data_IF_527743414712
#
_entry.id   IF_527743414712
#
_cell.length_a   1.000
_cell.length_b   1.000
_cell.length_c   1.000
_cell.angle_alpha   90.00
_cell.angle_beta   90.00
_cell.angle_gamma   90.00
#
_symmetry.space_group_name_H-M   'P 1'
#
loop_
_entity.id
_entity.type
_entity.pdbx_description
1 polymer ?
#
# COMPACT_ATOMS: atom_id res chain seq x y z
N UNK A 1 -24.31 14.17 -7.19
CA UNK A 1 -24.30 13.19 -7.40
C UNK A 1 -24.42 12.26 -8.93
N UNK A 2 -23.92 12.76 -9.90
CA UNK A 2 -23.67 12.20 -11.01
C UNK A 2 -23.26 10.35 -11.30
N UNK A 3 -24.26 9.03 -11.36
CA UNK A 3 -23.46 8.28 -11.98
C UNK A 3 -23.73 8.27 -12.98
N UNK A 4 -22.68 7.32 -13.95
CA UNK A 4 -22.65 7.04 -15.13
C UNK A 4 -22.12 5.78 -14.89
N UNK A 5 -23.12 5.14 -15.46
CA UNK A 5 -22.50 3.64 -16.13
C UNK A 5 -21.63 3.68 -17.59
N UNK A 6 -20.79 3.44 -17.39
CA UNK A 6 -19.73 3.38 -18.49
C UNK A 6 -19.93 1.69 -19.35
N UNK A 7 -20.44 1.25 -19.90
CA UNK A 7 -20.35 0.42 -20.85
C UNK A 7 -18.91 0.14 -21.51
N UNK A 8 -17.96 -0.59 -21.20
CA UNK A 8 -16.99 -0.99 -21.36
C UNK A 8 -16.10 -1.82 -21.41
N UNK A 9 -16.03 -2.90 -21.73
CA UNK A 9 -15.83 -4.19 -21.77
C UNK A 9 -14.34 -4.16 -22.26
N UNK A 10 -13.28 -4.23 -21.42
CA UNK A 10 -11.92 -4.67 -21.37
C UNK A 10 -12.30 -6.07 -21.24
N UNK A 11 -12.35 -7.17 -21.94
CA UNK A 11 -12.70 -8.23 -22.28
C UNK A 11 -13.54 -9.31 -20.58
N UNK A 12 -14.43 -7.82 -20.17
CA UNK A 12 -15.64 -8.45 -18.90
C UNK A 12 -14.79 -7.51 -17.53
N UNK A 13 -14.31 -6.51 -17.47
CA UNK A 13 -14.57 -5.65 -16.26
C UNK A 13 -15.40 -4.45 -16.76
N UNK A 14 -16.06 -4.63 -15.93
CA UNK A 14 -17.16 -3.00 -15.72
C UNK A 14 -16.45 -2.55 -14.30
N UNK A 15 -16.56 -1.17 -15.20
CA UNK A 15 -16.16 0.13 -14.53
C UNK A 15 -17.33 0.38 -13.93
N UNK A 16 -18.09 1.13 -12.69
CA UNK A 16 -19.23 1.97 -12.42
C UNK A 16 -18.69 3.27 -11.61
N UNK A 17 -18.50 4.09 -12.41
CA UNK A 17 -17.75 5.43 -11.70
C UNK A 17 -18.95 6.17 -10.96
N UNK A 18 -18.55 7.27 -9.50
CA UNK A 18 -19.05 8.25 -8.91
C UNK A 18 -17.94 9.61 -8.78
N UNK A 19 -18.39 10.88 -9.28
CA UNK A 19 -17.96 11.78 -9.29
C UNK A 19 -17.85 12.78 -8.25
N UNK A 20 -17.12 13.20 -7.36
CA UNK A 20 -17.70 14.21 -6.21
C UNK A 20 -16.30 15.10 -6.49
N UNK A 21 -17.55 16.30 -6.78
CA UNK A 21 -16.56 17.85 -7.24
C UNK A 21 -17.21 18.00 -8.56
N UNK A 22 -16.72 19.20 -9.29
CA UNK A 22 -16.80 19.46 -10.35
C UNK A 22 -15.43 18.77 -11.36
N UNK A 23 -15.88 17.75 -11.49
CA UNK A 23 -14.79 17.16 -12.09
C UNK A 23 -14.87 16.74 -13.70
N UNK A 24 -14.10 17.38 -14.93
CA UNK A 24 -14.11 17.22 -16.24
C UNK A 24 -14.19 15.81 -16.71
N UNK A 25 -14.56 15.57 -17.56
CA UNK A 25 -15.08 14.24 -18.53
C UNK A 25 -13.81 13.80 -18.95
N UNK A 26 -12.78 14.69 -19.21
CA UNK A 26 -11.61 14.11 -19.77
C UNK A 26 -10.20 14.10 -18.56
N UNK A 27 -10.67 14.66 -17.52
CA UNK A 27 -9.39 14.14 -15.68
C UNK A 27 -10.18 12.62 -15.85
N UNK A 28 -11.31 12.10 -15.73
CA UNK A 28 -12.07 10.39 -15.55
C UNK A 28 -11.78 10.30 -16.51
N UNK A 29 -11.90 10.23 -17.96
CA UNK A 29 -11.57 9.85 -19.06
C UNK A 29 -10.22 9.39 -19.08
N UNK A 30 -9.05 10.05 -19.06
CA UNK A 30 -7.76 9.82 -18.55
C UNK A 30 -7.53 8.48 -17.45
N UNK A 31 -8.14 8.60 -16.06
CA UNK A 31 -7.71 7.55 -15.75
C UNK A 31 -8.36 6.43 -16.06
N UNK A 32 -9.63 6.38 -16.36
CA UNK A 32 -10.53 5.18 -17.17
C UNK A 32 -9.36 4.20 -18.44
N UNK A 33 -8.52 5.21 -18.89
CA UNK A 33 -7.82 4.44 -19.90
C UNK A 33 -6.47 4.26 -19.63
N UNK A 34 -6.50 4.42 -18.58
CA UNK A 34 -4.98 3.64 -17.52
C UNK A 34 -5.57 2.55 -17.07
N UNK A 35 -6.35 2.56 -16.36
CA UNK A 35 -7.32 1.59 -15.69
C UNK A 35 -7.59 0.01 -16.81
N UNK A 36 -8.05 0.18 -17.76
CA UNK A 36 -8.32 -0.24 -19.16
C UNK A 36 -7.15 -0.81 -19.51
N UNK A 37 -6.46 -0.14 -20.26
CA UNK A 37 -4.85 -0.92 -20.72
C UNK A 37 -4.27 -1.46 -19.83
N UNK A 38 -3.84 -0.80 -18.22
CA UNK A 38 -3.50 -2.13 -17.18
C UNK A 38 -4.52 -3.27 -16.99
N UNK A 39 -5.96 -3.27 -17.02
CA UNK A 39 -6.31 -4.43 -16.72
C UNK A 39 -6.49 -5.67 -18.28
N UNK A 40 -6.36 -4.91 -19.09
CA UNK A 40 -5.91 -5.68 -19.92
C UNK A 40 -4.72 -6.30 -20.33
N UNK A 41 -3.86 -5.89 -19.99
CA UNK A 41 -2.34 -6.54 -19.57
C UNK A 41 -2.22 -7.29 -18.26
N UNK A 42 -3.48 -7.46 -17.88
CA UNK A 42 -2.99 -8.25 -16.43
C UNK A 42 -4.16 -9.71 -16.89
N UNK A 43 -4.36 -9.82 -17.74
CA UNK A 43 -4.72 -11.05 -17.84
C UNK A 43 -4.34 -12.29 -17.67
N UNK A 44 -4.92 -13.24 -18.03
CA UNK A 44 -6.39 -13.59 -17.11
C UNK A 44 -6.00 -13.35 -15.76
N UNK A 45 -7.46 -12.00 -15.04
CA UNK A 45 -7.78 -12.15 -14.01
C UNK A 45 -9.72 -12.79 -13.97
N UNK A 46 -9.93 -12.40 -12.67
CA UNK A 46 -11.51 -12.96 -12.28
C UNK A 46 -12.40 -11.67 -12.09
N UNK A 47 -11.79 -10.13 -11.92
CA UNK A 47 -12.19 -9.02 -11.92
C UNK A 47 -13.98 -8.47 -12.52
N UNK A 48 -14.50 -9.18 -12.32
CA UNK A 48 -15.88 -8.69 -13.10
C UNK A 48 -16.28 -6.94 -12.94
N UNK A 49 -16.54 -6.36 -11.47
CA UNK A 49 -16.94 -5.31 -11.52
C UNK A 49 -15.96 -4.60 -10.90
N UNK A 50 -15.57 -3.09 -10.96
CA UNK A 50 -14.95 -2.31 -10.06
C UNK A 50 -16.37 -0.87 -9.94
N UNK A 51 -15.86 -0.10 -8.42
CA UNK A 51 -16.38 0.80 -8.41
C UNK A 51 -15.44 2.00 -8.37
N UNK A 52 -15.14 3.07 -8.73
CA UNK A 52 -14.64 3.71 -9.45
C UNK A 52 -15.06 5.33 -8.88
N UNK A 53 -14.30 5.60 -7.65
CA UNK A 53 -14.81 7.29 -6.86
C UNK A 53 -13.47 8.08 -7.35
N UNK A 54 -13.88 9.10 -7.53
CA UNK A 54 -13.09 10.48 -8.08
C UNK A 54 -13.60 11.80 -7.38
N UNK A 55 -12.50 12.12 -6.55
CA UNK A 55 -12.56 13.19 -5.48
C UNK A 55 -12.06 14.09 -6.40
N UNK A 56 -12.45 15.49 -6.43
CA UNK A 56 -11.77 16.70 -6.90
C UNK A 56 -11.02 17.28 -5.32
N UNK A 57 -11.45 17.09 -4.35
CA UNK A 57 -10.33 17.49 -3.45
C UNK A 57 -10.84 16.32 -2.43
N UNK A 58 -9.33 16.94 -1.32
CA UNK A 58 -9.07 16.13 -0.65
C UNK A 58 -9.75 15.77 0.50
N UNK A 59 -10.28 16.97 1.08
CA UNK A 59 -10.86 16.98 2.03
C UNK A 59 -12.33 16.70 1.89
N UNK A 60 -12.89 16.19 0.66
CA UNK A 60 -14.20 15.47 0.50
C UNK A 60 -13.76 14.37 0.50
N UNK A 61 -12.68 13.87 0.18
CA UNK A 61 -12.04 12.33 0.04
C UNK A 61 -11.99 11.83 1.33
N UNK A 62 -11.39 12.71 2.23
CA UNK A 62 -10.91 12.48 3.98
C UNK A 62 -12.66 12.21 4.46
N UNK A 63 -13.35 13.31 4.50
CA UNK A 63 -14.65 12.83 4.88
C UNK A 63 -15.35 11.55 4.56
N UNK A 64 -15.48 12.02 3.39
CA UNK A 64 -16.02 10.38 3.00
C UNK A 64 -15.50 9.14 3.50
N UNK A 65 -14.37 8.52 3.68
CA UNK A 65 -13.56 7.33 3.87
C UNK A 65 -13.57 8.05 5.71
N UNK A 66 -13.73 8.59 6.34
CA UNK A 66 -13.59 8.35 7.50
C UNK A 66 -15.00 7.92 8.32
N UNK A 67 -16.28 8.56 7.35
CA UNK A 67 -17.62 7.79 7.51
C UNK A 67 -17.53 6.77 7.49
N UNK A 68 -16.86 6.30 6.16
CA UNK A 68 -16.90 4.51 5.90
C UNK A 68 -16.43 3.99 6.84
N UNK A 69 -15.09 4.09 7.75
CA UNK A 69 -14.34 3.97 7.89
C UNK A 69 -14.80 3.06 9.14
N UNK A 70 -15.28 4.22 9.85
CA UNK A 70 -16.60 4.23 11.46
C UNK A 70 -17.60 3.66 11.09
N UNK A 71 -18.31 3.25 10.08
CA UNK A 71 -19.64 2.62 9.64
C UNK A 71 -18.81 1.28 9.63
N UNK A 72 -17.63 0.86 9.43
CA UNK A 72 -17.11 -0.84 9.26
C UNK A 72 -16.46 -1.12 10.32
N UNK A 73 -16.58 -0.29 11.42
CA UNK A 73 -15.49 -0.38 13.05
C UNK A 73 -13.89 -0.11 12.94
N UNK A 74 -13.54 -0.08 11.45
CA UNK A 74 -12.24 0.24 11.11
C UNK A 74 -11.52 1.42 12.09
N UNK A 75 -10.57 1.59 12.68
CA UNK A 75 -10.21 3.04 13.10
C UNK A 75 -9.18 3.47 11.72
N UNK A 76 -9.41 4.21 11.12
CA UNK A 76 -8.61 4.91 9.90
C UNK A 76 -7.66 5.82 10.90
N UNK A 77 -6.11 5.62 10.58
CA UNK A 77 -4.80 6.33 10.42
C UNK A 77 -5.37 7.62 9.56
N UNK A 78 -5.22 9.04 9.89
CA UNK A 78 -6.02 9.73 8.57
C UNK A 78 -4.81 9.40 7.51
N UNK A 79 -5.51 9.24 6.36
CA UNK A 79 -4.22 9.25 4.90
C UNK A 79 -3.46 10.13 4.97
N UNK A 80 -1.97 9.49 4.53
CA UNK A 80 -0.73 9.85 4.27
C UNK A 80 -0.95 11.06 2.91
N UNK A 81 -1.03 12.22 3.25
CA UNK A 81 -0.69 13.08 2.48
C UNK A 81 -0.15 12.93 0.85
N UNK A 82 1.08 11.95 0.74
CA UNK A 82 1.40 11.15 0.21
C UNK A 82 0.65 10.24 -1.14
N UNK A 83 -0.59 9.83 -0.58
CA UNK A 83 -1.60 8.79 -1.18
C UNK A 83 -2.40 9.86 -1.79
N UNK A 84 -2.99 9.32 -3.12
CA UNK A 84 -3.68 9.96 -4.13
C UNK A 84 -4.75 9.11 -4.17
N UNK A 85 -4.44 7.92 -4.14
CA UNK A 85 -5.46 6.93 -4.46
C UNK A 85 -5.05 5.70 -3.52
N UNK A 86 -6.34 4.91 -3.98
CA UNK A 86 -6.62 4.00 -2.06
C UNK A 86 -7.47 3.07 -3.36
N UNK A 87 -7.31 1.58 -3.18
CA UNK A 87 -7.94 0.36 -3.14
C UNK A 87 -8.58 -0.56 -1.70
N UNK A 88 -10.42 -1.04 -1.98
CA UNK A 88 -10.56 -1.95 -0.84
C UNK A 88 -11.55 -2.60 -1.29
N UNK A 89 -12.12 -3.41 -0.95
CA UNK A 89 -13.02 -4.54 -0.96
C UNK A 89 -14.25 -4.81 -0.01
N UNK A 90 -14.22 -3.84 1.55
CA UNK A 90 -15.10 -4.55 2.73
C UNK A 90 -16.22 -4.75 2.15
N UNK A 91 -16.89 -4.18 0.96
CA UNK A 91 -18.07 -4.67 1.06
C UNK A 91 -18.60 -5.59 -0.14
N UNK A 92 -17.26 -6.19 -0.09
CA UNK A 92 -17.62 -7.38 -1.52
C UNK A 92 -17.48 -7.04 -3.10
N UNK A 93 -17.57 -5.69 -3.41
CA UNK A 93 -16.82 -5.50 -4.05
C UNK A 93 -15.43 -4.43 -4.22
N UNK A 94 -14.54 -4.67 -5.34
CA UNK A 94 -13.17 -3.85 -5.29
C UNK A 94 -14.06 -2.41 -5.55
N UNK A 95 -12.75 -1.35 -4.86
CA UNK A 95 -13.23 -0.29 -4.77
C UNK A 95 -11.82 0.77 -4.94
N UNK A 96 -12.00 1.32 -5.76
CA UNK A 96 -10.78 2.03 -5.96
C UNK A 96 -11.32 3.92 -6.08
N UNK A 97 -10.88 4.55 -5.25
CA UNK A 97 -10.65 5.80 -5.18
C UNK A 97 -9.44 6.69 -5.63
N UNK A 98 -9.93 8.04 -6.20
CA UNK A 98 -8.78 8.76 -6.44
C UNK A 98 -9.38 9.79 -6.34
N UNK A 99 -7.95 11.12 -5.68
CA UNK A 99 -8.08 12.51 -5.09
C UNK A 99 -7.04 13.00 -6.61
N UNK A 100 -7.88 13.93 -7.34
CA UNK A 100 -7.58 14.33 -8.32
C UNK A 100 -6.20 15.50 -7.72
N UNK A 101 -6.81 16.60 -6.63
CA UNK A 101 -6.24 17.39 -5.84
C UNK A 101 -4.59 17.12 -5.55
N UNK A 102 -4.29 15.52 -5.49
CA UNK A 102 -3.33 15.52 -4.78
C UNK A 102 -2.64 14.47 -6.16
N UNK A 103 -3.28 14.30 -6.72
CA UNK A 103 -2.57 13.66 -8.25
C UNK A 103 -1.99 14.50 -9.16
N UNK A 104 -2.37 15.25 -9.15
CA UNK A 104 -2.25 16.97 -10.45
C UNK A 104 -0.73 17.09 -9.88
N UNK A 105 -0.21 17.06 -8.55
CA UNK A 105 0.67 17.47 -8.10
C UNK A 105 2.13 16.27 -8.57
N UNK A 106 1.96 15.55 -9.15
CA UNK A 106 2.65 14.36 -9.04
C UNK A 106 3.08 14.38 -10.76
N UNK A 107 4.13 13.98 -10.91
CA UNK A 107 4.96 13.73 -12.13
C UNK A 107 3.80 12.15 -12.87
N UNK A 108 4.00 12.68 -14.01
CA UNK A 108 2.65 12.04 -14.88
C UNK A 108 3.00 10.57 -14.72
N UNK A 109 4.01 10.26 -14.67
CA UNK A 109 4.61 8.31 -14.84
C UNK A 109 4.30 8.20 -13.25
N UNK A 110 4.38 8.64 -11.95
CA UNK A 110 4.01 8.55 -11.09
C UNK A 110 2.43 8.71 -10.84
N UNK A 111 1.82 9.59 -11.55
CA UNK A 111 -0.03 9.70 -12.07
C UNK A 111 0.32 7.91 -12.57
N UNK A 112 0.22 7.59 -13.63
CA UNK A 112 0.08 6.55 -14.49
C UNK A 112 0.47 5.04 -13.16
N UNK A 113 1.44 5.19 -12.62
CA UNK A 113 1.76 3.98 -11.97
C UNK A 113 0.96 3.71 -10.38
N UNK A 114 0.54 4.77 -10.03
CA UNK A 114 0.00 4.54 -8.59
C UNK A 114 -1.85 4.21 -9.62
N UNK A 115 -2.26 4.67 -10.17
CA UNK A 115 -3.55 4.55 -11.27
C UNK A 115 -3.12 2.80 -11.22
N UNK A 116 -2.36 2.09 -11.88
CA UNK A 116 -1.97 1.21 -12.39
C UNK A 116 -1.75 -0.03 -10.79
N UNK A 117 -1.34 0.80 -9.70
CA UNK A 117 -1.41 -0.14 -8.61
C UNK A 117 -2.25 -0.26 -8.50
N UNK A 118 -3.71 0.39 -8.12
CA UNK A 118 -4.92 0.54 -7.33
C UNK A 118 -5.69 -1.04 -8.46
N UNK A 119 -5.23 -0.85 -9.87
CA UNK A 119 -5.98 -1.79 -10.13
C UNK A 119 -5.04 -3.04 -10.22
N UNK A 120 -3.45 -3.17 -9.80
CA UNK A 120 -3.00 -4.56 -9.26
C UNK A 120 -4.06 -4.69 -7.69
N UNK A 121 -4.10 -3.80 -7.27
CA UNK A 121 -4.91 -4.35 -6.04
C UNK A 121 -6.15 -5.08 -6.49
N UNK A 122 -7.00 -4.59 -7.42
CA UNK A 122 -8.28 -5.23 -7.46
C UNK A 122 -8.23 -6.84 -8.18
N UNK A 123 -7.17 -6.76 -9.18
CA UNK A 123 -7.12 -8.17 -9.40
C UNK A 123 -6.39 -9.43 -8.16
N UNK A 124 -5.11 -8.55 -7.58
CA UNK A 124 -5.10 -9.75 -6.32
C UNK A 124 -5.94 -9.53 -5.05
N UNK A 125 -6.33 -8.54 -4.60
CA UNK A 125 -6.92 -8.70 -3.06
C UNK A 125 -8.68 -7.51 -3.28
N UNK A 126 -8.93 -8.52 -4.81
CA UNK A 126 -10.82 -8.08 -4.54
C UNK A 126 -11.60 -8.80 -3.90
N UNK A 127 -11.28 -9.21 -2.81
CA UNK A 127 -11.83 -10.06 -2.06
C UNK A 127 -11.98 -9.07 -0.42
N UNK A 128 -13.42 -9.28 0.48
CA UNK A 128 -12.74 -8.75 1.99
C UNK A 128 -12.16 -9.50 2.42
N UNK A 129 -11.90 -10.88 2.35
CA UNK A 129 -10.99 -11.51 2.67
C UNK A 129 -9.27 -11.10 3.07
N UNK A 130 -8.87 -10.18 2.60
CA UNK A 130 -7.95 -9.24 1.96
C UNK A 130 -7.44 -8.38 3.32
N UNK A 131 -8.98 -7.73 3.81
CA UNK A 131 -9.15 -6.79 4.72
C UNK A 131 -9.37 -7.14 5.84
N UNK A 132 -10.28 -8.10 6.21
CA UNK A 132 -11.02 -8.76 7.46
C UNK A 132 -9.77 -9.86 7.89
N UNK A 133 -8.74 -9.61 8.42
CA UNK A 133 -7.64 -10.46 8.76
C UNK A 133 -7.88 -10.60 10.20
N UNK A 134 -7.45 -12.25 10.24
CA UNK A 134 -7.37 -12.55 11.90
C UNK A 134 -6.10 -12.11 12.11
N UNK A 135 -5.81 -12.10 13.73
CA UNK A 135 -4.43 -11.93 14.37
C UNK A 135 -4.01 -12.93 13.85
N UNK A 136 -2.52 -12.70 13.27
CA UNK A 136 -1.77 -14.15 13.49
C UNK A 136 -1.20 -14.48 14.41
N UNK A 137 -0.90 -15.54 14.59
CA UNK A 137 -0.26 -16.39 16.33
C UNK A 137 0.99 -15.83 16.55
N UNK A 138 1.88 -15.31 15.86
CA UNK A 138 3.42 -14.66 16.02
C UNK A 138 3.00 -13.82 16.79
N UNK A 139 1.88 -12.79 16.49
CA UNK A 139 1.10 -11.20 17.27
C UNK A 139 0.32 -11.64 18.21
N UNK A 140 -0.46 -12.70 18.57
CA UNK A 140 -1.30 -13.23 19.71
C UNK A 140 0.03 -13.11 20.80
N UNK A 141 0.96 -14.32 20.29
CA UNK A 141 2.00 -14.67 21.24
C UNK A 141 3.02 -13.27 21.55
N UNK A 142 3.00 -12.65 20.64
CA UNK A 142 3.55 -11.01 21.28
C UNK A 142 2.60 -10.20 22.52
N UNK A 143 1.60 -10.11 21.81
CA UNK A 143 0.44 -9.68 22.86
C UNK A 143 0.15 -10.00 24.06
N UNK A 144 0.36 -11.34 24.04
CA UNK A 144 0.81 -11.91 25.52
C UNK A 144 1.20 -12.13 26.42
N UNK A 145 2.79 -12.28 25.46
CA UNK A 145 4.30 -12.15 26.42
C UNK A 145 4.79 -10.77 26.80
N UNK A 146 4.14 -9.81 25.83
CA UNK A 146 4.98 -8.81 26.33
C UNK A 146 3.76 -7.57 27.13
N UNK A 147 2.25 -8.48 27.33
CA UNK A 147 1.60 -7.43 27.98
C UNK A 147 0.65 -6.57 27.04
N UNK A 148 0.66 -6.78 26.04
CA UNK A 148 0.88 -5.65 24.62
C UNK A 148 -1.18 -5.31 24.40
N UNK A 149 -1.45 -4.24 23.88
CA UNK A 149 -3.29 -4.39 23.51
C UNK A 149 -3.11 -4.80 21.96
N UNK A 150 -4.37 -5.57 22.21
CA UNK A 150 -5.05 -6.61 20.86
C UNK A 150 -5.37 -5.10 20.10
N UNK A 151 -5.52 -4.04 20.41
CA UNK A 151 -5.57 -3.09 19.45
C UNK A 151 -4.16 -2.38 18.69
N UNK A 152 -3.48 -2.40 19.34
CA UNK A 152 -1.80 -2.43 18.83
C UNK A 152 -1.58 -3.32 17.86
N UNK A 153 -2.25 -4.86 18.18
CA UNK A 153 -1.36 -5.66 17.31
C UNK A 153 -2.18 -5.66 15.84
N UNK A 154 -3.61 -5.29 16.55
CA UNK A 154 -4.36 -4.87 15.22
C UNK A 154 -3.56 -3.95 14.12
N UNK A 155 -3.05 -2.65 14.44
CA UNK A 155 -2.47 -1.63 14.04
C UNK A 155 -1.03 -2.16 13.27
N UNK A 156 -0.48 -3.00 14.18
CA UNK A 156 0.72 -3.41 13.50
C UNK A 156 0.58 -4.91 12.29
N UNK A 157 -0.33 -5.32 12.41
CA UNK A 157 -1.09 -6.20 11.48
C UNK A 157 -1.71 -5.64 9.97
N UNK A 158 -2.31 -4.36 10.41
CA UNK A 158 -2.63 -3.61 8.75
C UNK A 158 -1.26 -2.87 7.99
N UNK A 159 -0.03 -2.92 9.21
CA UNK A 159 0.60 -1.95 8.47
C UNK A 159 1.58 -3.47 8.04
N UNK A 160 1.97 -4.38 8.11
CA UNK A 160 2.40 -6.00 7.47
C UNK A 160 1.66 -5.94 6.62
N UNK A 161 0.06 -5.84 6.83
CA UNK A 161 -1.10 -6.71 5.30
C UNK A 161 -0.62 -5.58 4.34
N UNK A 162 -0.77 -3.90 4.83
CA UNK A 162 -0.58 -3.31 3.85
C UNK A 162 0.69 -3.51 2.95
N UNK A 163 2.34 -3.69 3.49
CA UNK A 163 3.69 -4.09 2.94
C UNK A 163 3.93 -5.08 2.10
N UNK A 164 3.24 -6.50 2.39
CA UNK A 164 3.46 -7.12 1.81
C UNK A 164 1.92 -7.02 0.22
N UNK A 165 1.04 -6.55 0.55
CA UNK A 165 -0.17 -6.39 -0.61
C UNK A 165 0.77 -5.37 -1.68
N UNK A 166 1.71 -4.62 -1.05
CA UNK A 166 2.18 -3.49 -2.01
C UNK A 166 2.98 -4.23 -3.00
N UNK A 167 3.63 -4.81 -2.02
CA UNK A 167 5.00 -6.00 -2.59
C UNK A 167 4.29 -6.85 -3.72
N UNK A 168 2.94 -7.80 -3.56
CA UNK A 168 2.45 -8.81 -4.35
C UNK A 168 2.00 -7.71 -5.64
N UNK A 169 1.15 -6.88 -5.57
CA UNK A 169 0.94 -5.72 -7.00
C UNK A 169 1.99 -5.17 -7.55
N UNK A 170 3.11 -4.83 -6.85
CA UNK A 170 4.52 -3.90 -8.00
C UNK A 170 5.39 -5.33 -8.17
N UNK A 171 5.28 -6.71 -7.50
CA UNK A 171 5.83 -8.12 -8.25
C UNK A 171 5.14 -8.41 -9.61
N UNK A 172 3.71 -8.26 -9.22
CA UNK A 172 2.84 -8.17 -10.55
C UNK A 172 3.01 -7.21 -11.71
N UNK A 173 2.70 -5.88 -11.54
CA UNK A 173 2.92 -5.01 -12.18
C UNK A 173 4.77 -4.95 -12.92
N UNK A 174 5.28 -5.36 -12.31
CA UNK A 174 6.64 -5.39 -12.82
C UNK A 174 7.03 -6.74 -13.82
N UNK A 175 6.50 -7.86 -13.41
CA UNK A 175 6.64 -9.18 -14.07
C UNK A 175 5.81 -8.89 -15.19
N UNK A 176 4.47 -7.97 -15.46
CA UNK A 176 3.92 -7.69 -16.60
C UNK A 176 4.63 -6.33 -17.32
N UNK A 177 5.77 -6.37 -17.17
CA UNK A 177 7.14 -5.29 -17.63
C UNK A 177 6.71 -3.87 -17.95
N UNK A 178 5.88 -3.21 -16.77
CA UNK A 178 5.70 -2.15 -16.11
C UNK A 178 6.76 -0.83 -15.22
N UNK A 179 7.91 -1.51 -15.95
CA UNK A 179 9.53 -0.90 -15.56
C UNK A 179 9.25 0.40 -14.92
N UNK A 180 9.62 1.01 -15.92
CA UNK A 180 9.51 2.39 -15.99
C UNK A 180 8.60 3.20 -14.71
N UNK A 181 7.67 2.81 -15.12
CA UNK A 181 6.68 3.87 -14.05
C UNK A 181 6.35 3.15 -12.72
N UNK A 182 7.10 1.73 -12.48
CA UNK A 182 7.33 0.96 -11.10
C UNK A 182 8.35 1.95 -10.72
N UNK A 183 9.76 2.41 -11.34
CA UNK A 183 10.55 2.46 -10.88
C UNK A 183 10.64 3.92 -10.23
N UNK A 184 9.70 4.86 -11.28
CA UNK A 184 9.16 6.23 -10.71
C UNK A 184 8.38 6.08 -9.53
N UNK A 185 7.50 5.32 -9.79
CA UNK A 185 6.73 5.07 -8.57
C UNK A 185 7.26 4.84 -6.63
N UNK A 186 7.92 3.37 -6.93
CA UNK A 186 9.00 3.49 -5.75
C UNK A 186 9.99 4.51 -5.51
N UNK A 187 10.55 5.04 -6.61
CA UNK A 187 11.72 6.51 -6.20
C UNK A 187 10.44 7.04 -5.51
N UNK A 188 9.61 7.75 -6.04
CA UNK A 188 8.05 8.51 -4.81
C UNK A 188 7.86 8.06 -3.90
N UNK A 189 7.47 6.80 -3.15
CA UNK A 189 7.57 6.54 -2.24
C UNK A 189 8.34 6.11 -1.22
N UNK A 190 9.86 6.48 -1.77
CA UNK A 190 10.98 6.12 -0.84
C UNK A 190 11.72 7.74 -0.54
N UNK A 191 11.12 8.71 -1.36
CA UNK A 191 11.22 10.16 -0.69
C UNK A 191 10.85 10.33 0.36
N UNK A 192 12.08 10.64 1.44
CA UNK A 192 11.78 10.51 2.73
C UNK A 192 10.49 12.33 2.83
N UNK A 193 10.15 12.60 4.11
CA UNK A 193 9.43 13.70 4.05
C UNK A 193 9.45 14.15 5.54
N UNK A 194 9.31 15.47 5.86
CA UNK A 194 9.08 16.11 7.20
C UNK A 194 8.18 15.11 8.07
N UNK A 195 7.21 14.46 7.40
CA UNK A 195 6.65 13.69 8.10
C UNK A 195 7.06 12.22 9.02
N UNK A 196 7.88 11.87 7.76
CA UNK A 196 8.85 10.43 8.18
C UNK A 196 9.52 11.26 9.46
N UNK A 197 10.54 12.06 9.48
CA UNK A 197 11.34 12.66 10.41
C UNK A 197 10.41 12.99 11.67
N UNK A 198 9.62 13.70 11.74
CA UNK A 198 8.44 14.07 13.02
C UNK A 198 8.34 12.57 13.60
N UNK A 199 7.56 11.75 12.45
CA UNK A 199 7.42 10.82 13.07
C UNK A 199 8.05 9.84 13.73
N UNK A 200 9.66 9.95 13.31
CA UNK A 200 10.55 8.85 14.25
C UNK A 200 11.24 9.59 15.36
N UNK A 201 11.10 11.04 15.57
CA UNK A 201 11.34 11.56 16.69
C UNK A 201 10.28 11.71 17.90
N UNK A 202 9.01 11.69 17.64
CA UNK A 202 7.81 11.42 18.26
C UNK A 202 8.14 9.76 19.05
N UNK A 203 8.43 9.00 18.02
CA UNK A 203 8.51 7.29 18.30
C UNK A 203 9.38 7.11 19.21
N UNK A 204 10.62 7.70 19.07
CA UNK A 204 12.13 7.39 19.83
C UNK A 204 11.66 7.27 21.04
N UNK A 205 12.58 6.00 21.83
CA UNK A 205 12.22 6.24 23.31
C UNK A 205 10.57 5.33 23.73
N UNK A 206 10.03 4.85 22.75
CA UNK A 206 8.98 4.74 23.13
C UNK A 206 8.95 3.11 22.39
N UNK A 207 9.13 2.26 22.91
CA UNK A 207 8.99 0.33 22.35
C UNK A 207 7.57 0.54 21.16
N UNK A 208 6.33 0.73 21.85
CA UNK A 208 5.56 0.50 20.47
C UNK A 208 5.56 1.39 19.64
N UNK A 209 6.01 2.73 19.61
CA UNK A 209 5.93 3.49 18.61
C UNK A 209 6.90 3.73 17.94
N UNK A 210 7.96 3.03 18.31
CA UNK A 210 9.29 2.77 17.63
C UNK A 210 9.38 1.44 16.48
N UNK A 211 8.36 0.63 17.10
CA UNK A 211 8.01 -0.56 16.17
C UNK A 211 7.30 -0.12 14.97
N UNK A 212 6.19 0.03 15.45
CA UNK A 212 4.99 0.76 14.54
C UNK A 212 5.93 1.84 13.65
N UNK A 213 6.51 2.56 13.86
CA UNK A 213 7.57 3.31 12.90
C UNK A 213 8.48 2.44 12.15
N UNK A 214 8.84 1.64 12.41
CA UNK A 214 10.06 0.91 11.23
C UNK A 214 9.19 -0.21 10.81
N UNK A 215 8.14 -0.28 11.26
CA UNK A 215 7.18 -1.37 10.24
C UNK A 215 6.12 -0.72 9.22
N UNK A 216 6.15 0.84 9.43
CA UNK A 216 5.68 1.75 8.70
C UNK A 216 6.54 1.66 7.12
N UNK A 217 8.23 1.53 7.17
CA UNK A 217 8.87 1.43 6.43
C UNK A 217 8.56 0.46 5.40
N UNK A 218 8.37 -0.81 5.95
CA UNK A 218 8.03 -1.86 5.27
C UNK A 218 6.99 -1.36 4.17
N UNK A 219 6.10 -0.83 4.22
CA UNK A 219 4.99 -0.29 3.00
C UNK A 219 5.74 0.27 2.01
N UNK A 220 6.31 1.11 1.67
CA UNK A 220 7.30 1.90 0.81
C UNK A 220 8.38 1.15 0.11
N UNK A 221 9.10 0.21 1.20
CA UNK A 221 10.10 -0.74 0.63
C UNK A 221 9.29 -2.18 0.16
N UNK A 222 8.08 -2.22 0.45
CA UNK A 222 7.76 -3.51 -0.33
C UNK A 222 7.10 -2.95 -1.98
N UNK A 223 6.86 -1.66 -2.23
CA UNK A 223 6.85 -1.53 -3.44
C UNK A 223 8.06 -1.43 -4.64
N UNK A 224 8.87 -0.92 -3.69
CA UNK A 224 10.65 -1.31 -4.33
C UNK A 224 11.43 -2.68 -4.28
N UNK A 225 10.67 -3.52 -3.11
CA UNK A 225 11.31 -4.75 -3.33
C UNK A 225 11.52 -5.53 -4.74
N UNK A 226 10.58 -5.82 -5.74
CA UNK A 226 10.49 -6.78 -6.84
C UNK A 226 12.07 -6.16 -7.46
N UNK A 227 11.74 -4.85 -7.77
CA UNK A 227 13.14 -4.24 -8.28
C UNK A 227 14.49 -4.14 -8.02
N UNK A 228 14.60 -4.68 -6.74
CA UNK A 228 15.72 -5.11 -6.12
C UNK A 228 16.51 -6.33 -6.55
N UNK A 229 15.59 -7.09 -6.70
CA UNK A 229 16.12 -8.26 -7.51
C UNK A 229 16.52 -8.19 -9.01
N UNK A 230 16.00 -7.07 -9.57
CA UNK A 230 16.68 -6.91 -11.20
C UNK A 230 17.98 -6.47 -10.94
N UNK A 231 19.16 -7.14 -11.94
CA UNK A 231 20.16 -6.64 -11.59
C UNK A 231 20.65 -5.46 -11.96
N UNK A 232 19.88 -4.87 -12.96
CA UNK A 232 20.20 -3.51 -13.49
C UNK A 232 19.41 -2.27 -12.59
N UNK A 233 18.78 -2.98 -11.61
CA UNK A 233 18.40 -1.76 -11.15
C UNK A 233 18.89 -1.56 -9.57
N UNK A 234 18.61 -2.88 -9.29
CA UNK A 234 19.22 -3.06 -7.62
C UNK A 234 20.21 -2.12 -7.12
N UNK A 235 21.54 -1.77 -7.67
CA UNK A 235 22.37 -0.42 -7.01
C UNK A 235 21.62 0.87 -6.76
N UNK A 236 20.72 0.80 -7.75
CA UNK A 236 19.82 2.62 -7.83
C UNK A 236 19.34 2.11 -6.98
N UNK A 237 18.04 0.62 -6.52
CA UNK A 237 17.38 0.81 -5.67
C UNK A 237 17.89 0.32 -4.57
N UNK A 238 19.23 -0.31 -4.30
CA UNK A 238 19.68 -0.02 -3.00
C UNK A 238 20.18 1.27 -2.26
N UNK A 239 20.31 2.19 -3.24
CA UNK A 239 20.95 3.45 -3.02
C UNK A 239 19.28 4.27 -2.24
N UNK A 240 18.28 4.20 -3.00
CA UNK A 240 17.25 4.92 -2.85
C UNK A 240 17.02 4.23 -1.20
N UNK A 241 16.60 2.94 -0.93
CA UNK A 241 16.68 2.91 -0.02
C UNK A 241 17.24 2.51 0.97
N UNK A 242 18.57 2.68 1.47
CA UNK A 242 19.32 3.45 2.44
C UNK A 242 18.81 5.29 2.64
N UNK A 243 19.22 5.59 1.22
CA UNK A 243 18.93 7.16 1.65
C UNK A 243 17.23 7.66 2.13
N UNK A 244 16.30 6.73 1.48
CA UNK A 244 14.94 6.80 2.38
C UNK A 244 14.96 6.37 4.00
N UNK A 245 15.72 5.39 4.76
CA UNK A 245 16.10 4.98 5.69
C UNK A 245 16.90 5.95 6.70
N UNK A 246 17.76 6.74 6.02
CA UNK A 246 18.92 7.59 6.57
C UNK A 246 18.56 8.27 8.07
N UNK A 247 17.11 8.61 7.76
CA UNK A 247 16.49 9.48 9.35
C UNK A 247 16.55 8.92 10.62
N UNK A 248 16.83 7.34 10.33
CA UNK A 248 16.57 6.48 11.53
C UNK A 248 18.08 6.44 12.08
N UNK A 249 18.36 6.11 13.32
CA UNK A 249 19.69 5.43 14.31
C UNK A 249 20.29 4.48 12.84
N UNK A 250 21.82 4.25 12.93
CA UNK A 250 22.02 3.43 12.12
C UNK A 250 21.66 2.10 12.59
N UNK A 251 21.65 2.03 13.71
CA UNK A 251 21.49 0.13 13.78
C UNK A 251 19.81 -0.03 13.40
N UNK A 252 18.80 0.54 13.20
CA UNK A 252 17.82 0.12 12.92
C UNK A 252 17.65 0.61 11.07
N UNK A 253 18.26 1.27 10.40
CA UNK A 253 18.59 1.34 9.27
C UNK A 253 19.22 0.08 8.56
N UNK A 254 20.32 -0.12 9.17
CA UNK A 254 20.94 -1.27 8.93
C UNK A 254 20.52 -2.78 9.06
N UNK A 255 19.61 -2.81 10.35
CA UNK A 255 18.50 -3.64 10.53
C UNK A 255 17.38 -3.66 9.13
N UNK A 256 17.06 -2.58 8.85
CA UNK A 256 16.21 -3.00 7.77
C UNK A 256 16.47 -2.98 6.50
N UNK A 257 17.67 -3.12 6.18
CA UNK A 257 18.32 -2.82 4.64
C UNK A 257 18.80 -4.09 4.88
N UNK A 258 19.31 -4.89 5.72
CA UNK A 258 19.62 -5.76 5.75
C UNK A 258 17.93 -6.65 5.81
N UNK A 259 16.92 -6.97 6.41
CA UNK A 259 15.93 -7.64 6.47
C UNK A 259 15.03 -7.24 5.29
N UNK A 260 14.66 -5.67 4.87
CA UNK A 260 13.54 -5.86 3.71
C UNK A 260 14.21 -7.14 2.08
N UNK A 261 15.29 -7.01 1.94
CA UNK A 261 15.28 -7.50 0.35
C UNK A 261 15.27 -9.16 0.71
N UNK A 262 15.54 -9.69 2.38
CA UNK A 262 15.31 -11.25 2.30
C UNK A 262 13.97 -11.79 2.50
N UNK A 263 13.32 -10.66 3.66
CA UNK A 263 11.75 -10.73 3.79
C UNK A 263 11.15 -10.99 2.38
N UNK A 264 11.00 -9.70 2.23
CA UNK A 264 10.14 -9.57 0.62
C UNK A 264 10.57 -10.90 -0.37
N UNK A 265 11.64 -11.07 -0.65
CA UNK A 265 12.12 -12.46 -1.65
C UNK A 265 11.97 -13.66 -0.84
N UNK A 266 11.09 -13.94 0.24
CA UNK A 266 11.05 -15.08 0.83
C UNK A 266 9.65 -15.35 0.42
N UNK A 267 8.48 -14.05 0.23
CA UNK A 267 6.89 -14.43 -0.11
C UNK A 267 7.04 -15.25 -0.99
N UNK A 268 5.74 -15.93 -0.94
CA UNK A 268 5.28 -17.06 -1.83
C UNK A 268 4.56 -16.33 -2.75
N UNK A 269 3.32 -17.20 -3.18
CA UNK A 269 1.92 -17.03 -4.13
C UNK A 269 0.89 -16.54 -3.44
N UNK A 270 0.77 -17.13 -2.03
CA UNK A 270 -0.37 -16.87 -1.67
C UNK A 270 -0.34 -15.43 -0.38
N UNK A 271 -1.06 -15.08 -0.52
CA UNK A 271 -1.00 -13.31 0.02
C UNK A 271 -1.87 -13.63 1.59
N UNK A 272 -2.30 -14.60 2.25
CA UNK A 272 -2.52 -14.58 3.41
C UNK A 272 -1.13 -15.51 4.28
N UNK A 273 -0.61 -16.59 3.87
CA UNK A 273 0.75 -17.26 4.22
C UNK A 273 2.04 -16.09 3.98
N UNK A 274 1.71 -15.64 3.39
CA UNK A 274 2.34 -13.98 3.05
C UNK A 274 2.27 -13.33 4.29
N UNK A 275 1.26 -12.80 4.76
CA UNK A 275 1.20 -11.80 5.81
C UNK A 275 1.37 -12.49 6.92
N UNK A 276 1.05 -14.01 7.13
CA UNK A 276 1.48 -14.80 8.64
C UNK A 276 3.33 -15.11 8.73
N UNK A 277 3.90 -15.10 7.70
CA UNK A 277 5.50 -14.69 7.56
C UNK A 277 5.87 -13.82 7.93
N UNK A 278 5.50 -12.50 7.06
CA UNK A 278 6.04 -11.63 7.26
C UNK A 278 5.58 -10.88 8.89
N UNK A 279 4.62 -11.21 9.43
CA UNK A 279 4.39 -11.20 10.77
C UNK A 279 5.05 -11.53 11.84
N UNK A 280 5.57 -13.14 11.62
CA UNK A 280 6.78 -13.58 12.04
C UNK A 280 7.97 -13.09 12.14
N UNK A 281 8.36 -12.51 11.12
CA UNK A 281 9.79 -11.78 10.85
C UNK A 281 9.59 -10.31 11.64
N UNK A 282 8.31 -9.63 11.23
CA UNK A 282 8.47 -8.55 11.99
C UNK A 282 8.70 -8.56 13.79
N UNK A 283 8.00 -9.64 14.31
CA UNK A 283 7.94 -9.69 15.89
C UNK A 283 9.45 -10.45 16.30
N UNK A 284 9.97 -11.15 15.11
CA UNK A 284 11.37 -12.06 16.00
C UNK A 284 12.64 -10.61 15.60
N UNK A 285 12.24 -10.20 14.40
CA UNK A 285 13.62 -8.84 14.03
C UNK A 285 13.16 -7.61 14.42
N UNK A 286 12.20 -7.31 14.38
CA UNK A 286 11.80 -5.92 15.12
C UNK A 286 11.20 -5.51 16.69
N UNK A 287 10.35 -6.42 16.79
CA UNK A 287 9.52 -6.01 17.95
C UNK A 287 10.27 -6.53 19.22
N UNK A 288 10.49 -7.92 19.16
CA UNK A 288 10.98 -9.12 20.10
C UNK A 288 12.79 -8.19 20.45
N UNK A 289 13.39 -7.92 19.86
CA UNK A 289 14.49 -6.79 19.75
C UNK A 289 14.38 -5.63 20.61
N UNK A 290 13.73 -4.89 20.31
CA UNK A 290 13.10 -3.74 20.84
C UNK A 290 12.60 -4.26 22.58
N UNK A 291 11.92 -4.52 22.63
CA UNK A 291 11.49 -4.91 24.01
C UNK A 291 12.00 -5.74 24.83
N UNK A 292 13.45 -6.20 24.54
CA UNK A 292 14.02 -6.82 25.35
C UNK A 292 15.68 -5.86 25.98
N UNK A 293 15.37 -4.63 24.99
CA UNK A 293 16.44 -4.05 25.16
C UNK A 293 16.02 -3.50 26.70
#
# INVERSE_FOLDING_TARGET
MAYRDIPNTVKNTRIAMSKFGNIKDEEADYIIKVMKECYSRLEPHEVALVDLYIFKYSSSMDAFTAKEFKEVGVSSSSFDELFFAMHDAYRGISRIIFCLERMEKLPKLVQVAGIRHEVGHSVLHGSPSYYLLPLPLPLLDFVDRFNVSRQYAINLLYLISIAVKDYEVSRLLYGRGYVEDQLAYAKHLLTVTESDERSWEVSREKPLAEILCLVSCLKSAGCAAPLLSDKRLCGKMKRLLAESLSYLPTEYSMLLLDMIPKSFASLGADTLSNIDKMACLVVENIAKPIFTK
#
